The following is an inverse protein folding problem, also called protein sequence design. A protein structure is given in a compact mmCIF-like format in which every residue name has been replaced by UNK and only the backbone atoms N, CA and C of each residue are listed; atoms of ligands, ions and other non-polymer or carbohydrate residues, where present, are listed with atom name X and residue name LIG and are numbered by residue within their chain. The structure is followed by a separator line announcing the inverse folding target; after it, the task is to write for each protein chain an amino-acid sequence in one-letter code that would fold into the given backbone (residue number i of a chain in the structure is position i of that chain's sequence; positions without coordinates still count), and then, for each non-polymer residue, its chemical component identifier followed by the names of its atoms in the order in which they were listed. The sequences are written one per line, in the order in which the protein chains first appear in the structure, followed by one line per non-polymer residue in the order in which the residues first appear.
data_IF_527083203508
#
_entry.id   IF_527083203508
#
_cell.length_a   1.000
_cell.length_b   1.000
_cell.length_c   1.000
_cell.angle_alpha   90.00
_cell.angle_beta   90.00
_cell.angle_gamma   90.00
#
_symmetry.space_group_name_H-M   'P 1'
#
loop_
_entity.id
_entity.type
_entity.pdbx_description
1 polymer ?
#
# COMPACT_ATOMS: atom_id res chain seq x y z
N UNK A 1 -10.97 29.12 -34.23
CA UNK A 1 -9.84 28.10 -35.33
C UNK A 1 -8.48 27.92 -34.05
N UNK A 2 -7.96 29.33 -33.49
CA UNK A 2 -6.61 28.93 -33.26
C UNK A 2 -6.63 28.36 -31.80
N UNK A 3 -7.46 28.55 -30.74
CA UNK A 3 -7.48 28.00 -29.84
C UNK A 3 -7.68 25.92 -29.75
N UNK A 4 -7.94 25.93 -30.96
CA UNK A 4 -8.56 24.09 -31.24
C UNK A 4 -6.66 23.63 -31.63
N UNK A 5 -6.03 24.40 -32.07
CA UNK A 5 -4.63 24.07 -32.81
C UNK A 5 -3.50 24.64 -31.41
N UNK A 6 -4.27 25.15 -30.95
CA UNK A 6 -2.57 25.09 -29.53
C UNK A 6 -3.36 24.29 -28.81
N UNK A 7 -4.29 23.98 -28.05
CA UNK A 7 -5.04 22.72 -27.47
C UNK A 7 -4.13 21.50 -27.97
N UNK A 8 -4.31 21.21 -29.26
CA UNK A 8 -3.89 19.81 -29.79
C UNK A 8 -1.97 20.57 -29.07
N UNK A 9 -1.47 21.12 -29.75
CA UNK A 9 0.15 21.61 -29.77
C UNK A 9 0.65 20.73 -27.91
N UNK A 10 -0.52 21.83 -27.19
CA UNK A 10 -0.39 21.54 -25.84
C UNK A 10 -0.31 20.01 -25.43
N UNK A 11 -1.34 19.37 -26.01
CA UNK A 11 -1.67 17.99 -25.74
C UNK A 11 -0.29 17.25 -26.40
N UNK A 12 0.22 17.53 -27.30
CA UNK A 12 1.31 16.61 -28.20
C UNK A 12 2.75 16.93 -27.28
N UNK A 13 2.82 18.29 -26.77
CA UNK A 13 3.91 18.51 -26.08
C UNK A 13 4.02 17.64 -24.65
N UNK A 14 2.67 17.63 -24.20
CA UNK A 14 2.59 17.13 -22.80
C UNK A 14 3.01 15.33 -23.06
N UNK A 15 2.60 14.69 -24.29
CA UNK A 15 2.47 13.65 -24.49
C UNK A 15 4.03 13.22 -24.56
N UNK A 16 4.92 14.34 -24.75
CA UNK A 16 5.90 14.02 -25.47
C UNK A 16 6.96 14.18 -24.08
N UNK A 17 6.62 15.13 -23.15
CA UNK A 17 6.81 15.54 -21.94
C UNK A 17 6.96 13.89 -21.23
N UNK A 18 5.93 12.96 -21.07
CA UNK A 18 5.71 12.13 -20.20
C UNK A 18 6.24 10.79 -20.75
N UNK A 19 6.49 10.37 -22.61
CA UNK A 19 7.43 9.93 -23.11
C UNK A 19 8.88 9.92 -22.38
N UNK A 20 9.91 11.19 -22.27
CA UNK A 20 10.96 12.05 -21.88
C UNK A 20 10.86 11.07 -20.48
N UNK A 21 9.91 11.05 -19.49
CA UNK A 21 10.39 11.04 -17.97
C UNK A 21 9.89 9.30 -17.80
N UNK A 22 9.28 8.80 -18.87
CA UNK A 22 9.19 6.86 -18.73
C UNK A 22 10.88 6.72 -18.98
N UNK A 23 11.06 7.29 -20.15
CA UNK A 23 12.81 6.79 -20.41
C UNK A 23 13.90 6.88 -19.18
N UNK A 24 13.30 8.66 -18.86
CA UNK A 24 14.76 8.52 -17.87
C UNK A 24 14.85 7.60 -16.32
N UNK A 25 13.37 7.22 -16.49
CA UNK A 25 13.07 6.37 -14.82
C UNK A 25 13.63 5.14 -15.36
N UNK A 26 13.64 4.76 -16.77
CA UNK A 26 14.04 3.34 -17.52
C UNK A 26 15.61 3.24 -17.40
N UNK A 27 15.99 4.01 -17.76
CA UNK A 27 17.42 4.38 -17.08
C UNK A 27 18.25 4.37 -15.70
N UNK A 28 17.18 4.68 -15.19
CA UNK A 28 17.82 4.71 -13.58
C UNK A 28 17.69 3.68 -12.90
N UNK A 29 16.51 2.39 -13.13
CA UNK A 29 16.37 1.25 -13.04
C UNK A 29 17.76 0.23 -13.63
N UNK A 30 18.44 0.93 -14.42
CA UNK A 30 19.45 -0.04 -14.93
C UNK A 30 20.91 -0.04 -14.31
N UNK A 31 20.74 0.69 -13.22
CA UNK A 31 22.11 1.11 -12.22
C UNK A 31 22.33 -0.07 -10.94
N UNK A 32 21.41 -1.09 -10.94
CA UNK A 32 21.32 -1.65 -9.39
C UNK A 32 21.39 -3.33 -10.08
N UNK A 33 21.29 -3.94 -11.13
CA UNK A 33 21.38 -5.05 -11.51
C UNK A 33 22.93 -5.47 -11.93
N UNK A 34 23.70 -5.22 -11.57
CA UNK A 34 25.24 -5.84 -11.72
C UNK A 34 24.85 -7.74 -11.81
N UNK A 35 25.38 -8.30 -12.30
CA UNK A 35 24.99 -10.07 -12.38
C UNK A 35 26.44 -10.23 -11.10
N UNK A 36 26.04 -10.56 -10.11
CA UNK A 36 27.14 -10.88 -8.84
C UNK A 36 27.68 -12.22 -9.46
N UNK A 37 28.84 -12.60 -10.53
CA UNK A 37 29.33 -13.56 -11.32
C UNK A 37 29.81 -14.66 -9.78
N UNK A 38 29.90 -15.58 -10.22
CA UNK A 38 29.90 -16.97 -9.94
C UNK A 38 30.86 -16.99 -8.90
N UNK A 39 31.10 -17.19 -8.01
CA UNK A 39 31.80 -17.36 -6.78
C UNK A 39 33.25 -18.32 -7.16
N UNK A 40 34.48 -17.53 -6.94
CA UNK A 40 35.73 -18.43 -6.60
C UNK A 40 36.14 -17.66 -5.24
N UNK A 41 35.70 -17.99 -3.72
CA UNK A 41 36.15 -17.80 -2.69
C UNK A 41 36.34 -18.95 -1.50
N UNK A 42 37.05 -19.42 -1.66
CA UNK A 42 37.48 -21.01 -0.30
C UNK A 42 37.11 -19.95 0.84
N UNK A 43 36.59 -20.49 1.51
CA UNK A 43 36.57 -20.51 3.04
C UNK A 43 35.35 -19.23 3.22
N UNK A 44 34.39 -19.00 3.27
CA UNK A 44 33.73 -18.50 4.94
C UNK A 44 32.28 -18.75 4.66
N UNK A 45 32.03 -19.64 5.30
CA UNK A 45 30.32 -20.15 6.01
C UNK A 45 29.66 -18.86 5.54
N UNK A 46 28.26 -18.58 4.98
CA UNK A 46 27.33 -17.68 5.62
C UNK A 46 26.21 -18.57 6.32
N UNK A 47 25.90 -17.33 7.66
CA UNK A 47 25.15 -17.70 8.16
C UNK A 47 24.05 -18.06 7.91
N UNK A 48 23.71 -19.26 8.18
CA UNK A 48 22.11 -20.13 8.06
C UNK A 48 21.21 -19.13 9.11
N UNK A 49 20.10 -19.14 9.04
CA UNK A 49 19.04 -18.63 9.94
C UNK A 49 19.12 -19.93 11.23
N UNK A 50 18.77 -20.83 10.81
CA UNK A 50 18.85 -22.13 11.46
C UNK A 50 20.21 -21.93 12.76
N UNK A 51 21.26 -21.08 12.51
CA UNK A 51 22.32 -20.93 13.49
C UNK A 51 21.62 -19.28 14.21
N UNK A 52 21.20 -18.76 13.54
CA UNK A 52 20.20 -17.96 14.63
C UNK A 52 19.33 -17.84 15.71
N UNK A 53 18.65 -19.01 15.48
CA UNK A 53 17.47 -19.71 15.78
C UNK A 53 18.74 -20.37 17.34
N UNK A 54 19.73 -21.14 16.75
CA UNK A 54 20.14 -21.74 17.86
C UNK A 54 21.52 -20.75 19.00
N UNK A 55 21.39 -20.03 18.29
CA UNK A 55 22.46 -18.53 19.76
C UNK A 55 21.36 -18.23 20.61
N UNK A 56 19.85 -17.97 20.48
CA UNK A 56 19.04 -17.41 20.97
C UNK A 56 18.62 -18.97 22.40
N UNK A 57 18.98 -20.42 22.04
CA UNK A 57 18.80 -21.43 22.74
C UNK A 57 19.82 -21.61 24.05
N UNK A 58 21.39 -21.29 23.52
CA UNK A 58 22.24 -21.46 24.12
C UNK A 58 23.12 -20.23 25.22
N UNK A 59 22.26 -19.58 26.21
CA UNK A 59 23.17 -18.75 26.60
C UNK A 59 22.54 -18.68 28.50
N UNK A 60 22.97 -19.32 29.34
CA UNK A 60 22.93 -19.43 30.68
C UNK A 60 23.83 -18.15 30.90
N UNK A 61 23.97 -17.50 31.27
CA UNK A 61 24.35 -16.79 32.73
C UNK A 61 24.20 -15.40 32.76
N UNK A 62 23.68 -14.72 33.91
CA UNK A 62 23.15 -13.34 34.82
C UNK A 62 22.07 -12.46 34.72
N UNK A 63 21.39 -12.21 35.75
CA UNK A 63 20.11 -11.05 35.03
C UNK A 63 20.51 -10.14 35.41
N UNK A 64 19.68 -9.14 34.48
CA UNK A 64 19.74 -7.68 34.80
C UNK A 64 18.92 -7.10 35.64
N UNK A 65 19.60 -5.97 36.71
CA UNK A 65 18.70 -5.77 38.08
C UNK A 65 17.13 -4.76 37.39
N UNK A 66 15.99 -5.58 38.45
CA UNK A 66 15.12 -4.84 38.46
C UNK A 66 15.12 -3.21 38.60
N UNK A 67 14.67 -2.47 37.51
CA UNK A 67 14.32 -0.96 37.38
C UNK A 67 12.97 -1.11 37.60
N UNK A 68 12.66 -0.15 38.96
CA UNK A 68 11.04 0.34 39.56
C UNK A 68 9.94 0.76 38.54
N UNK A 69 9.31 1.14 38.99
CA UNK A 69 7.87 1.49 38.56
C UNK A 69 8.26 2.78 37.96
N UNK A 70 8.12 3.13 36.61
CA UNK A 70 8.06 4.41 36.22
C UNK A 70 6.56 4.26 35.01
N UNK A 71 5.38 4.27 35.54
CA UNK A 71 4.42 4.96 34.67
C UNK A 71 5.15 5.24 33.80
N UNK A 72 5.03 4.76 32.61
CA UNK A 72 4.96 5.83 30.88
C UNK A 72 3.91 4.81 30.00
N UNK A 73 2.65 5.49 29.84
CA UNK A 73 1.92 4.39 29.36
C UNK A 73 2.23 4.64 27.66
N UNK A 74 2.69 3.61 27.30
CA UNK A 74 3.33 3.09 26.62
C UNK A 74 2.06 2.53 25.61
N UNK A 75 1.39 3.06 25.03
CA UNK A 75 0.40 2.57 23.63
C UNK A 75 0.80 1.50 23.71
N UNK A 76 0.18 0.20 24.16
CA UNK A 76 0.29 -1.13 22.87
C UNK A 76 -0.30 -1.13 21.85
N UNK A 77 0.86 -0.91 20.76
CA UNK A 77 0.54 -1.01 19.33
C UNK A 77 0.32 -2.31 19.50
N UNK A 78 -0.62 -2.86 19.50
CA UNK A 78 -1.58 -4.55 19.34
C UNK A 78 -0.79 -4.63 17.65
N UNK A 79 -0.35 -5.52 17.47
CA UNK A 79 0.17 -5.70 15.76
C UNK A 79 -0.84 -6.91 15.84
N UNK A 80 -2.26 -5.84 15.18
CA UNK A 80 -3.43 -6.93 14.85
C UNK A 80 -2.81 -7.44 13.50
N UNK A 81 -3.00 -8.63 13.45
CA UNK A 81 -3.35 -9.28 12.01
C UNK A 81 -3.15 -8.66 10.87
N UNK A 82 -2.20 -8.22 9.88
CA UNK A 82 -2.20 -7.57 8.81
C UNK A 82 -3.99 -7.58 7.98
N UNK A 83 -4.23 -8.83 7.93
CA UNK A 83 -5.69 -9.32 7.53
C UNK A 83 -7.14 -8.64 7.95
N UNK A 84 -6.65 -8.63 9.69
CA UNK A 84 -7.42 -7.59 10.40
C UNK A 84 -7.54 -6.04 10.11
N UNK A 85 -6.98 -5.63 8.90
CA UNK A 85 -6.90 -3.98 8.67
C UNK A 85 -7.43 -3.84 7.42
N UNK A 86 -8.23 -5.21 6.41
CA UNK A 86 -8.57 -5.34 5.14
C UNK A 86 -9.80 -4.84 5.31
N UNK A 87 -10.25 -4.19 4.21
CA UNK A 87 -11.90 -3.86 4.18
C UNK A 87 -12.03 -4.62 2.55
N UNK A 88 -12.82 -5.11 1.75
CA UNK A 88 -13.17 -5.56 0.42
C UNK A 88 -14.17 -5.09 -0.30
N UNK A 89 -14.33 -4.16 -0.85
CA UNK A 89 -15.39 -4.08 -1.30
C UNK A 89 -16.23 -4.36 -3.05
N UNK A 90 -17.12 -5.01 -3.47
CA UNK A 90 -17.42 -5.20 -4.47
C UNK A 90 -17.95 -4.38 -5.30
N UNK A 91 -17.39 -3.86 -6.72
CA UNK A 91 -17.69 -3.34 -7.80
C UNK A 91 -18.67 -4.14 -8.33
N UNK A 92 -19.99 -3.38 -8.16
CA UNK A 92 -21.13 -4.13 -9.03
C UNK A 92 -21.32 -3.51 -10.49
N UNK A 93 -21.10 -2.23 -10.59
CA UNK A 93 -20.90 -1.69 -12.10
C UNK A 93 -19.43 -2.09 -12.84
N UNK A 94 -19.87 -2.67 -13.86
CA UNK A 94 -18.51 -3.48 -15.06
C UNK A 94 -17.65 -2.28 -15.49
N UNK A 95 -18.46 -0.68 -15.80
CA UNK A 95 -18.01 0.27 -16.19
C UNK A 95 -16.64 0.78 -14.80
N UNK A 96 -16.99 1.02 -14.10
CA UNK A 96 -16.39 1.85 -12.75
C UNK A 96 -15.45 1.09 -12.52
N UNK A 97 -15.52 -0.96 -12.42
CA UNK A 97 -14.56 -1.95 -12.02
C UNK A 97 -13.07 -1.99 -13.49
N UNK A 98 -13.73 -1.72 -14.75
CA UNK A 98 -12.73 -1.29 -15.81
C UNK A 98 -12.27 -0.27 -15.44
N UNK A 99 -12.54 1.05 -15.05
CA UNK A 99 -11.93 1.57 -14.55
C UNK A 99 -10.55 2.02 -13.58
N UNK A 100 -11.09 1.15 -12.85
CA UNK A 100 -10.04 0.65 -11.75
C UNK A 100 -9.29 -0.12 -12.72
N UNK A 101 -9.47 -0.91 -13.28
CA UNK A 101 -7.87 -1.70 -13.60
C UNK A 101 -7.39 -0.90 -14.49
N UNK A 102 -7.52 -0.04 -15.50
CA UNK A 102 -6.90 0.48 -16.37
C UNK A 102 -5.79 1.70 -15.65
N UNK A 103 -6.59 1.94 -14.15
CA UNK A 103 -5.96 2.82 -13.85
C UNK A 103 -4.89 2.41 -12.46
N UNK A 104 -3.56 3.73 -12.13
CA UNK A 104 -2.73 2.71 -11.31
C UNK A 104 -3.05 2.57 -9.63
N UNK A 105 -2.22 1.71 -9.28
CA UNK A 105 -3.05 1.45 -7.60
C UNK A 105 -2.87 2.73 -6.59
N UNK A 106 -2.15 3.67 -6.82
CA UNK A 106 -2.36 5.44 -6.57
C UNK A 106 -3.44 6.27 -6.70
N UNK A 107 -3.71 5.86 -7.85
CA UNK A 107 -5.21 6.67 -8.45
C UNK A 107 -6.42 6.15 -7.83
N UNK A 108 -6.04 4.72 -7.70
CA UNK A 108 -6.96 4.09 -6.73
C UNK A 108 -7.65 4.17 -5.28
N UNK A 109 -6.41 4.09 -4.94
CA UNK A 109 -6.25 4.77 -3.18
C UNK A 109 -6.82 6.05 -3.19
N UNK A 110 -6.10 7.12 -3.91
CA UNK A 110 -6.62 8.29 -4.25
C UNK A 110 -8.14 8.46 -4.35
N UNK A 111 -8.98 7.92 -5.24
CA UNK A 111 -10.24 7.77 -4.92
C UNK A 111 -10.88 7.14 -3.89
N UNK A 112 -10.32 6.29 -3.63
CA UNK A 112 -11.13 5.48 -2.28
C UNK A 112 -10.98 6.73 -0.83
N UNK A 113 -9.77 7.42 -0.71
CA UNK A 113 -9.22 8.56 -0.07
C UNK A 113 -10.56 9.91 -0.12
N UNK A 114 -10.98 9.88 -1.33
CA UNK A 114 -11.94 11.21 -1.74
C UNK A 114 -13.44 10.62 -1.46
N UNK A 115 -13.39 9.37 -1.29
CA UNK A 115 -14.78 8.82 -1.49
C UNK A 115 -14.84 8.76 0.33
N UNK A 116 -14.11 8.59 1.32
CA UNK A 116 -13.97 8.27 2.65
C UNK A 116 -13.93 9.96 2.76
N UNK A 117 -13.23 10.78 2.37
CA UNK A 117 -13.09 12.33 3.11
C UNK A 117 -14.59 13.10 3.02
N UNK A 118 -15.12 12.56 1.91
CA UNK A 118 -16.43 12.98 2.02
C UNK A 118 -17.80 12.80 2.47
N UNK A 119 -17.18 11.82 3.40
CA UNK A 119 -18.17 11.43 4.15
C UNK A 119 -17.82 11.43 6.14
N UNK A 120 -18.88 12.12 6.17
CA UNK A 120 -18.52 12.82 7.78
C UNK A 120 -17.70 11.87 8.88
N UNK A 121 -18.34 10.79 8.76
CA UNK A 121 -18.27 9.77 9.89
C UNK A 121 -16.77 9.15 9.58
N UNK A 122 -16.20 8.89 8.48
CA UNK A 122 -15.14 8.24 7.91
C UNK A 122 -13.78 9.12 7.35
N UNK A 123 -14.25 10.23 7.55
CA UNK A 123 -13.23 11.16 6.94
C UNK A 123 -11.63 11.09 7.71
N UNK A 124 -11.37 10.78 9.11
CA UNK A 124 -10.40 10.65 9.43
C UNK A 124 -9.54 9.55 9.66
N UNK A 125 -10.03 8.62 8.17
CA UNK A 125 -9.77 7.28 8.42
C UNK A 125 -8.55 7.52 7.26
N UNK A 126 -7.40 7.00 7.50
CA UNK A 126 -6.36 6.63 6.82
C UNK A 126 -5.78 5.16 6.11
N UNK A 127 -5.88 5.64 4.87
CA UNK A 127 -5.91 4.64 3.65
C UNK A 127 -4.37 4.38 3.33
N UNK A 128 -3.95 3.44 3.64
CA UNK A 128 -2.50 2.74 3.08
C UNK A 128 -2.54 2.23 1.78
N UNK A 129 -3.05 1.87 0.88
CA UNK A 129 -3.14 1.17 0.34
C UNK A 129 -4.93 0.65 -0.47
N UNK A 130 -4.58 0.48 -1.78
CA UNK A 130 -6.29 0.10 -2.41
C UNK A 130 -5.78 -0.47 -3.72
N UNK A 131 -6.23 -1.54 -3.95
CA UNK A 131 -5.92 -2.32 -5.11
C UNK A 131 -6.90 -3.12 -5.49
N UNK A 132 -7.26 -3.06 -7.17
CA UNK A 132 -7.95 -3.99 -7.51
C UNK A 132 -7.66 -5.60 -7.94
N UNK A 133 -8.48 -6.50 -7.32
CA UNK A 133 -8.35 -8.02 -7.04
C UNK A 133 -8.73 -8.37 -8.86
N UNK A 134 -8.42 -9.63 -8.35
CA UNK A 134 -8.87 -10.57 -10.01
C UNK A 134 -10.42 -10.74 -10.56
N UNK A 135 -10.51 -10.84 -9.46
CA UNK A 135 -12.21 -10.95 -9.53
C UNK A 135 -13.08 -8.98 -9.48
N UNK A 136 -12.08 -8.47 -9.76
CA UNK A 136 -12.80 -7.13 -9.98
C UNK A 136 -13.25 -6.29 -8.72
N UNK A 137 -13.18 -6.52 -7.69
CA UNK A 137 -13.38 -6.36 -6.28
C UNK A 137 -12.53 -5.28 -5.87
N UNK A 138 -12.76 -4.14 -5.07
CA UNK A 138 -11.33 -3.36 -4.32
C UNK A 138 -11.09 -4.03 -3.26
N UNK A 139 -9.52 -4.60 -2.92
CA UNK A 139 -9.07 -4.19 -1.57
C UNK A 139 -8.20 -3.15 -1.02
N UNK A 140 -8.58 -2.62 0.25
CA UNK A 140 -8.40 -1.05 1.00
C UNK A 140 -7.66 -1.73 2.06
N UNK A 141 -6.80 -1.29 2.23
CA UNK A 141 -5.76 -1.91 3.19
C UNK A 141 -5.47 -0.35 4.31
N UNK A 142 -6.30 0.01 5.57
CA UNK A 142 -6.16 0.60 6.29
C UNK A 142 -5.14 0.48 7.47
N UNK A 143 -4.38 1.94 8.01
CA UNK A 143 -3.51 1.75 9.14
C UNK A 143 -4.02 1.28 10.81
N UNK A 144 -4.88 0.86 10.70
CA UNK A 144 -5.43 0.05 12.00
C UNK A 144 -6.76 -0.50 11.89
N UNK A 145 -7.22 -1.68 12.71
CA UNK A 145 -8.23 -2.67 12.47
C UNK A 145 -9.46 -1.88 12.71
N UNK A 146 -9.00 -1.08 13.97
CA UNK A 146 -10.50 -0.44 14.66
C UNK A 146 -10.79 1.16 13.11
N UNK A 147 -9.61 1.30 11.89
CA UNK A 147 -10.44 1.87 11.46
C UNK A 147 -10.84 1.16 10.43
N UNK A 148 -10.76 -0.05 10.16
CA UNK A 148 -10.98 -0.98 8.80
C UNK A 148 -12.91 -1.21 9.59
N UNK A 149 -12.64 -1.40 11.00
CA UNK A 149 -14.28 -2.02 11.56
C UNK A 149 -15.43 -0.53 11.07
N UNK A 150 -14.59 0.70 11.62
CA UNK A 150 -15.54 1.61 11.27
C UNK A 150 -16.03 2.16 9.89
N UNK A 151 -14.94 1.81 8.93
CA UNK A 151 -15.10 1.71 7.85
C UNK A 151 -16.26 0.67 7.14
N UNK A 152 -16.60 -0.61 7.72
CA UNK A 152 -17.71 -1.22 7.63
C UNK A 152 -18.72 -1.21 7.97
N UNK A 153 -18.41 -0.28 9.21
CA UNK A 153 -19.90 0.05 9.88
C UNK A 153 -20.69 1.43 9.23
N UNK A 154 -19.55 2.29 9.03
CA UNK A 154 -20.60 3.49 8.34
C UNK A 154 -20.31 2.89 7.01
N UNK A 155 -21.05 3.13 5.97
CA UNK A 155 -20.83 2.62 4.67
C UNK A 155 -21.25 4.15 4.13
N UNK A 156 -21.47 4.93 4.38
CA UNK A 156 -21.48 6.20 3.53
C UNK A 156 -20.91 6.21 2.50
N UNK A 157 -19.57 6.28 2.60
CA UNK A 157 -18.41 6.50 1.35
C UNK A 157 -18.61 5.91 0.09
N UNK A 158 -19.29 4.33 0.36
CA UNK A 158 -19.41 3.56 -0.82
C UNK A 158 -20.07 4.22 -2.01
N UNK A 159 -20.91 5.30 -1.75
CA UNK A 159 -21.15 6.05 -2.68
C UNK A 159 -20.21 6.77 -3.57
N UNK A 160 -19.27 6.90 -3.26
CA UNK A 160 -18.26 7.79 -4.10
C UNK A 160 -17.52 6.70 -5.12
N UNK A 161 -17.94 5.39 -4.52
CA UNK A 161 -17.20 4.45 -5.40
C UNK A 161 -17.46 3.88 -6.37
N UNK A 162 -18.63 4.39 -6.17
CA UNK A 162 -19.98 3.67 -7.30
C UNK A 162 -21.75 3.61 -6.52
N UNK A 163 -22.66 3.44 -7.41
CA UNK A 163 -23.83 3.88 -6.85
C UNK A 163 -24.21 2.10 -6.14
N UNK A 164 -23.69 1.22 -6.47
CA UNK A 164 -24.05 -0.47 -6.18
C UNK A 164 -22.75 -0.88 -5.49
N UNK A 165 -21.58 -0.35 -4.81
CA UNK A 165 -21.02 -0.80 -4.39
C UNK A 165 -21.08 -1.38 -2.81
N UNK A 166 -20.55 -2.65 -2.47
CA UNK A 166 -20.91 -2.79 -1.11
C UNK A 166 -19.87 -3.15 -0.25
N UNK A 167 -19.89 -3.76 0.62
CA UNK A 167 -18.48 -4.18 1.44
C UNK A 167 -18.75 -5.64 1.54
N UNK A 168 -18.13 -6.34 1.41
CA UNK A 168 -18.40 -7.76 1.60
C UNK A 168 -17.77 -8.14 3.08
#
# INVERSE_FOLDING_TARGET
MGEILQQVQDAAKCTQNMQKDITMIKNSVGLSTTPQTTVNIIGRHGTSWAQVAAQAAKGTALPPPVPQEMTASKTQSTVTTYKDRVVTVKLKDHGIAQRYRIQSPSWARRQVETSIRDNVSTKAIKVVAAHQLKSGDIQIFTSSTAEATKLKEDKGWLRGLGENAEVI
#
